data_IF_158066929999
#
_entry.id   IF_158066929999
#
_cell.length_a   1.000
_cell.length_b   1.000
_cell.length_c   1.000
_cell.angle_alpha   90.00
_cell.angle_beta   90.00
_cell.angle_gamma   90.00
#
_symmetry.space_group_name_H-M   'P 1'
#
loop_
_entity.id
_entity.type
_entity.pdbx_description
1 polymer ?
#
# COMPACT_ATOMS: atom_id res chain seq x y z
N UNK A 1 -20.60 22.51 -11.40
CA UNK A 1 -20.14 21.77 -12.48
C UNK A 1 -19.56 20.73 -11.16
N UNK A 2 -19.96 19.49 -10.63
CA UNK A 2 -19.46 18.41 -9.73
C UNK A 2 -18.17 18.27 -10.67
N UNK A 3 -16.81 18.66 -9.75
CA UNK A 3 -15.91 18.54 -9.91
C UNK A 3 -15.57 16.68 -10.15
N UNK A 4 -15.51 16.47 -11.13
CA UNK A 4 -15.54 14.25 -10.61
C UNK A 4 -13.89 14.50 -10.05
N UNK A 5 -14.40 13.54 -8.85
CA UNK A 5 -12.70 13.37 -7.88
C UNK A 5 -12.47 12.41 -9.28
N UNK A 6 -10.61 12.58 -9.07
CA UNK A 6 -9.97 11.61 -10.22
C UNK A 6 -9.05 11.13 -9.18
N UNK A 7 -9.62 9.89 -8.73
CA UNK A 7 -8.37 9.26 -8.15
C UNK A 7 -7.22 8.54 -8.93
N UNK A 8 -5.78 8.07 -8.13
CA UNK A 8 -4.91 7.58 -9.29
C UNK A 8 -5.83 5.60 -9.59
N UNK A 9 -6.35 5.46 -10.38
CA UNK A 9 -7.13 4.89 -11.00
C UNK A 9 -6.70 2.74 -10.43
N UNK A 10 -5.62 2.50 -10.37
CA UNK A 10 -4.73 1.77 -9.73
C UNK A 10 -5.08 1.44 -8.08
N UNK A 11 -5.51 2.53 -7.68
CA UNK A 11 -5.96 2.24 -6.37
C UNK A 11 -7.31 1.48 -5.94
N UNK A 12 -8.06 1.65 -6.70
CA UNK A 12 -9.33 1.06 -6.52
C UNK A 12 -9.56 -0.06 -7.58
N UNK A 13 -8.71 -0.76 -8.29
CA UNK A 13 -8.22 -1.51 -9.44
C UNK A 13 -8.05 -2.67 -9.04
N UNK A 14 -8.87 -3.95 -9.66
CA UNK A 14 -8.43 -5.23 -9.32
C UNK A 14 -6.81 -5.50 -8.80
N UNK A 15 -6.76 -6.38 -7.72
CA UNK A 15 -5.09 -6.48 -7.47
C UNK A 15 -4.59 -7.15 -8.61
N UNK A 16 -3.97 -7.06 -8.95
CA UNK A 16 -2.99 -7.59 -10.16
C UNK A 16 -2.10 -8.56 -9.93
N UNK A 17 -1.89 -9.34 -10.63
CA UNK A 17 -1.02 -10.87 -10.57
C UNK A 17 0.52 -11.06 -10.16
N UNK A 18 0.72 -9.48 -10.37
CA UNK A 18 2.27 -9.09 -10.26
C UNK A 18 2.36 -7.95 -9.85
N UNK A 19 3.01 -7.72 -8.61
CA UNK A 19 3.96 -6.10 -8.22
C UNK A 19 4.84 -6.22 -8.07
N UNK A 20 4.86 -4.72 -8.14
CA UNK A 20 7.00 -3.93 -7.65
C UNK A 20 6.44 -2.72 -6.59
N UNK A 21 7.32 -3.13 -5.43
CA UNK A 21 7.12 -1.70 -4.92
C UNK A 21 8.42 -1.49 -4.28
N UNK A 22 8.76 -0.21 -4.65
CA UNK A 22 9.84 0.82 -4.48
C UNK A 22 9.63 1.86 -3.01
N UNK A 23 10.53 1.99 -2.32
CA UNK A 23 10.27 2.67 -1.73
C UNK A 23 11.63 3.83 -1.76
N UNK A 24 11.51 4.99 -1.79
CA UNK A 24 12.83 5.73 -2.06
C UNK A 24 12.74 6.91 -1.21
N UNK A 25 14.10 7.25 -0.72
CA UNK A 25 14.08 8.12 0.34
C UNK A 25 15.25 9.71 -0.68
N UNK A 26 14.90 11.04 -0.58
CA UNK A 26 15.40 11.66 -1.09
C UNK A 26 17.17 11.86 -0.59
N UNK A 27 17.49 11.92 -1.71
CA UNK A 27 19.41 12.25 -1.19
C UNK A 27 19.62 13.33 -0.42
N UNK A 28 20.55 13.21 0.62
CA UNK A 28 21.18 14.93 1.23
C UNK A 28 21.09 15.87 0.25
N UNK A 29 21.88 15.55 -0.51
CA UNK A 29 22.20 16.82 -1.71
C UNK A 29 21.53 16.81 -2.76
N UNK A 30 20.38 16.49 -2.16
CA UNK A 30 19.48 16.81 -3.63
C UNK A 30 18.84 18.50 -3.60
N UNK A 31 18.78 19.09 -4.46
CA UNK A 31 18.55 20.68 -4.29
C UNK A 31 17.10 20.65 -4.75
N UNK A 32 16.31 21.51 -4.93
CA UNK A 32 15.25 21.93 -4.96
C UNK A 32 14.67 21.76 -6.15
N UNK A 33 15.77 22.34 -7.57
CA UNK A 33 16.12 22.25 -8.95
C UNK A 33 15.89 20.14 -9.23
N UNK A 34 16.51 19.93 -8.83
CA UNK A 34 16.66 18.51 -8.99
C UNK A 34 15.75 17.29 -8.54
N UNK A 35 14.71 17.85 -7.70
CA UNK A 35 13.64 17.66 -6.82
C UNK A 35 12.21 17.69 -7.92
N UNK A 36 12.29 18.84 -8.23
CA UNK A 36 11.23 19.26 -9.10
C UNK A 36 11.45 18.38 -10.54
N UNK A 37 12.49 18.18 -10.92
CA UNK A 37 13.02 17.92 -12.58
C UNK A 37 12.53 16.84 -12.39
N UNK A 38 12.93 15.56 -10.96
CA UNK A 38 12.69 14.15 -10.84
C UNK A 38 10.97 13.93 -10.65
N UNK A 39 10.24 14.76 -10.00
CA UNK A 39 8.78 14.36 -9.70
C UNK A 39 8.53 15.12 -11.56
N UNK A 40 8.88 15.97 -12.33
CA UNK A 40 8.30 15.93 -13.39
C UNK A 40 8.26 15.01 -14.41
N UNK A 41 9.65 14.45 -14.32
CA UNK A 41 9.88 13.34 -15.26
C UNK A 41 8.87 11.98 -14.54
N UNK A 42 8.41 11.88 -13.39
CA UNK A 42 7.75 10.68 -12.65
C UNK A 42 6.45 10.67 -13.34
N UNK A 43 5.99 12.39 -13.22
CA UNK A 43 4.46 12.82 -13.47
C UNK A 43 4.60 12.43 -15.10
N UNK A 44 5.09 12.24 -16.04
CA UNK A 44 5.00 12.20 -17.00
C UNK A 44 5.14 10.49 -17.44
N UNK A 45 5.44 10.11 -16.73
CA UNK A 45 6.10 8.06 -16.62
C UNK A 45 5.19 7.21 -15.94
N UNK A 46 4.22 8.64 -15.34
CA UNK A 46 3.20 7.20 -14.65
C UNK A 46 1.72 7.90 -15.00
N UNK A 47 0.93 6.56 -15.08
CA UNK A 47 -0.38 6.73 -15.25
C UNK A 47 -1.52 6.53 -14.62
N UNK A 48 -1.10 6.27 -12.98
CA UNK A 48 -1.61 6.45 -11.90
C UNK A 48 -2.63 4.60 -12.02
N UNK A 49 -2.81 4.00 -13.30
CA UNK A 49 -3.21 2.99 -12.90
C UNK A 49 -1.81 1.54 -13.13
N UNK A 50 -1.24 1.64 -14.18
CA UNK A 50 -0.16 0.49 -13.70
C UNK A 50 0.98 1.09 -13.01
N UNK A 51 1.04 2.46 -12.51
CA UNK A 51 1.95 3.16 -11.71
C UNK A 51 1.39 4.07 -10.74
N UNK A 52 1.16 3.28 -9.67
CA UNK A 52 0.58 4.40 -8.53
C UNK A 52 1.87 5.16 -7.58
N UNK A 53 1.76 6.22 -7.41
CA UNK A 53 2.64 7.07 -6.66
C UNK A 53 1.96 7.55 -5.57
N UNK A 54 3.28 7.33 -3.99
CA UNK A 54 2.92 7.93 -3.32
C UNK A 54 3.53 8.92 -2.74
N UNK A 55 3.41 10.10 -2.25
CA UNK A 55 4.35 10.77 -1.46
C UNK A 55 4.43 11.29 0.09
N UNK A 56 5.64 11.01 0.88
CA UNK A 56 5.61 11.01 2.17
C UNK A 56 5.93 12.28 2.79
N UNK A 57 5.86 12.22 4.37
CA UNK A 57 5.54 13.73 4.62
C UNK A 57 6.59 14.32 4.34
N UNK A 58 7.88 13.57 4.66
CA UNK A 58 9.41 14.34 4.47
C UNK A 58 8.90 15.07 3.30
N UNK A 59 8.74 14.74 1.81
CA UNK A 59 9.07 15.27 0.78
C UNK A 59 7.52 16.11 0.38
N UNK A 60 6.65 15.99 0.78
CA UNK A 60 5.58 16.85 1.00
C UNK A 60 6.07 18.34 1.79
N UNK A 61 6.71 17.89 2.74
CA UNK A 61 7.00 19.73 3.41
C UNK A 61 8.35 20.10 3.00
N UNK A 62 9.06 19.36 2.27
CA UNK A 62 10.04 19.99 1.32
C UNK A 62 9.53 20.57 0.37
N UNK A 63 8.41 20.09 -0.37
CA UNK A 63 7.53 21.05 -1.38
C UNK A 63 6.80 22.43 -0.70
N UNK A 64 7.13 22.51 0.36
CA UNK A 64 6.21 23.28 1.02
C UNK A 64 4.74 23.44 1.03
N UNK A 65 4.09 22.51 1.09
CA UNK A 65 3.08 21.84 1.45
C UNK A 65 2.56 21.59 2.53
N UNK A 66 1.15 21.03 2.68
CA UNK A 66 0.84 20.37 3.86
C UNK A 66 -0.08 19.66 3.80
N UNK A 67 -0.60 18.41 3.73
CA UNK A 67 -1.50 17.52 3.71
C UNK A 67 -2.33 17.41 5.37
N UNK A 68 -3.61 17.53 5.43
CA UNK A 68 -3.64 17.21 6.60
C UNK A 68 -3.83 16.14 7.09
N UNK A 69 -3.62 15.10 8.49
CA UNK A 69 -3.47 13.96 8.65
C UNK A 69 -2.37 12.98 8.01
N UNK A 70 -1.37 13.44 7.13
CA UNK A 70 -0.34 12.98 6.54
C UNK A 70 1.01 13.04 7.59
N UNK A 71 1.75 11.89 8.04
CA UNK A 71 2.46 11.44 8.87
C UNK A 71 3.10 10.35 8.51
N UNK A 72 4.29 10.19 8.87
CA UNK A 72 4.97 9.20 9.22
C UNK A 72 4.32 8.18 10.34
N UNK A 73 4.46 6.95 10.62
CA UNK A 73 3.67 5.77 11.51
C UNK A 73 4.73 6.57 12.54
N UNK A 74 4.14 6.55 13.86
CA UNK A 74 4.24 6.29 14.94
C UNK A 74 4.03 4.96 16.01
N UNK A 75 4.80 4.23 16.43
CA UNK A 75 4.63 2.77 17.22
C UNK A 75 3.92 3.65 18.49
N UNK A 76 3.05 2.71 18.87
CA UNK A 76 2.37 3.09 20.01
C UNK A 76 2.81 2.68 21.46
N UNK A 77 3.05 3.38 22.12
CA UNK A 77 3.84 3.79 23.48
C UNK A 77 3.66 2.00 24.44
N UNK A 78 1.98 1.27 24.26
CA UNK A 78 1.78 0.31 24.54
C UNK A 78 1.90 -0.59 23.53
N UNK A 79 2.50 -0.65 22.62
CA UNK A 79 3.81 -1.62 21.51
C UNK A 79 3.81 -3.24 21.81
N UNK A 80 3.15 -4.30 22.34
CA UNK A 80 4.08 -5.69 22.79
C UNK A 80 5.07 -6.22 21.97
N UNK A 81 5.12 -5.46 20.86
CA UNK A 81 6.32 -6.33 19.41
C UNK A 81 7.03 -4.72 18.99
N UNK A 82 8.01 -4.98 18.58
CA UNK A 82 8.69 -4.17 18.19
C UNK A 82 8.32 -3.56 16.34
N UNK A 83 7.89 -2.40 16.37
CA UNK A 83 7.00 -1.93 14.97
C UNK A 83 7.71 -0.67 14.72
N UNK A 84 9.04 -1.22 13.84
CA UNK A 84 10.13 -0.35 13.51
C UNK A 84 9.20 1.35 12.67
N UNK A 85 8.83 2.24 12.68
CA UNK A 85 9.19 3.12 11.71
C UNK A 85 10.17 3.33 10.42
N UNK A 86 9.21 2.60 9.15
CA UNK A 86 10.69 3.07 7.80
C UNK A 86 9.96 3.88 7.02
N UNK A 87 10.02 5.50 7.44
CA UNK A 87 8.96 6.52 6.03
C UNK A 87 9.75 6.23 4.82
N UNK A 88 9.16 6.63 3.70
CA UNK A 88 9.24 6.83 3.04
C UNK A 88 9.34 8.26 2.38
N UNK A 89 10.14 8.71 1.52
CA UNK A 89 9.88 10.24 0.97
C UNK A 89 8.86 9.69 -0.32
N UNK A 90 9.18 8.87 -1.01
CA UNK A 90 8.46 8.38 -2.23
C UNK A 90 8.34 7.12 -2.69
N UNK A 91 7.19 6.61 -2.54
CA UNK A 91 6.76 4.74 -2.59
C UNK A 91 5.64 4.85 -4.31
N UNK A 92 6.26 3.72 -4.80
CA UNK A 92 6.27 3.15 -6.50
C UNK A 92 5.17 1.91 -6.44
N UNK A 93 3.54 1.66 -6.72
CA UNK A 93 3.18 0.07 -7.06
C UNK A 93 3.36 0.63 -8.01
N UNK A 94 3.95 -0.55 -8.87
CA UNK A 94 4.01 -1.00 -10.01
C UNK A 94 3.03 -2.24 -10.17
N UNK A 95 2.49 -2.20 -11.31
CA UNK A 95 0.82 -3.64 -11.85
C UNK A 95 1.01 -4.11 -13.10
N UNK A 96 0.78 -5.28 -12.86
CA UNK A 96 1.10 -5.95 -14.19
C UNK A 96 0.57 -6.97 -14.00
N UNK A 97 -0.64 -7.30 -14.79
CA UNK A 97 -1.16 -9.22 -14.57
C UNK A 97 -0.29 -9.97 -15.93
N UNK A 98 0.66 -8.88 -16.56
CA UNK A 98 1.27 -10.06 -17.84
C UNK A 98 2.65 -10.67 -17.04
N UNK A 99 3.82 -9.64 -17.17
CA UNK A 99 5.08 -10.22 -17.46
C UNK A 99 5.34 -9.72 -16.36
N UNK A 100 6.18 -10.30 -15.19
CA UNK A 100 6.83 -9.43 -14.35
C UNK A 100 8.38 -9.05 -14.56
N UNK A 101 8.47 -9.82 -15.62
CA UNK A 101 10.02 -9.05 -16.29
C UNK A 101 9.62 -7.84 -16.79
N UNK A 102 8.75 -7.44 -16.56
CA UNK A 102 8.65 -6.20 -18.11
C UNK A 102 8.29 -4.96 -16.32
N UNK A 103 7.79 -5.68 -15.31
CA UNK A 103 8.05 -4.59 -14.03
C UNK A 103 9.20 -4.67 -13.45
N UNK A 104 10.08 -5.79 -13.49
CA UNK A 104 11.85 -4.82 -13.30
C UNK A 104 12.15 -3.94 -14.48
N UNK A 105 11.92 -4.14 -15.90
CA UNK A 105 12.61 -2.64 -16.61
C UNK A 105 11.77 -1.52 -15.98
N UNK A 106 10.38 -1.79 -16.16
CA UNK A 106 9.74 -0.23 -15.86
C UNK A 106 10.09 0.29 -14.39
N UNK A 107 10.29 -0.43 -13.68
CA UNK A 107 11.08 0.05 -12.07
C UNK A 107 12.37 0.72 -11.85
N UNK A 108 13.36 -0.47 -12.89
CA UNK A 108 14.75 0.43 -13.23
C UNK A 108 14.72 1.81 -13.77
N UNK A 109 13.78 1.43 -15.00
CA UNK A 109 13.80 2.96 -15.35
C UNK A 109 12.99 4.53 -14.79
N UNK A 110 12.28 4.15 -13.80
CA UNK A 110 11.85 4.71 -13.13
C UNK A 110 12.90 5.33 -12.31
N UNK A 111 13.09 4.32 -11.28
CA UNK A 111 14.76 4.34 -10.47
C UNK A 111 16.09 5.41 -11.37
N UNK A 112 16.01 5.16 -12.50
CA UNK A 112 17.18 5.95 -13.20
C UNK A 112 16.25 7.28 -13.54
N UNK A 113 15.16 7.78 -13.76
CA UNK A 113 14.70 9.27 -13.41
C UNK A 113 14.60 9.93 -12.26
N UNK A 114 14.69 9.00 -11.26
CA UNK A 114 14.73 9.51 -10.22
C UNK A 114 15.60 9.82 -9.25
N UNK A 115 16.81 9.29 -9.73
CA UNK A 115 18.41 8.98 -9.16
C UNK A 115 19.08 10.41 -8.98
N UNK A 116 18.80 11.57 -9.81
CA UNK A 116 19.22 12.74 -9.60
C UNK A 116 18.86 13.06 -7.95
N UNK A 117 17.36 12.76 -7.43
CA UNK A 117 17.01 13.47 -6.58
C UNK A 117 16.68 12.01 -5.29
N UNK A 118 16.88 11.20 -5.78
CA UNK A 118 16.51 9.85 -5.12
C UNK A 118 16.69 8.53 -4.70
N UNK A 119 16.88 7.74 -3.87
CA UNK A 119 17.59 7.01 -3.89
C UNK A 119 16.25 5.71 -3.10
N UNK A 120 16.46 4.42 -3.97
CA UNK A 120 15.47 3.45 -3.72
C UNK A 120 16.48 2.70 -2.02
N UNK A 121 15.72 2.54 -1.43
CA UNK A 121 16.28 2.19 -0.18
C UNK A 121 15.52 1.19 0.43
N UNK A 122 14.29 0.37 -0.67
CA UNK A 122 13.47 -0.47 0.20
C UNK A 122 12.78 -1.35 -1.92
N UNK A 123 13.01 -2.26 -2.43
CA UNK A 123 12.20 -2.95 -3.13
C UNK A 123 11.46 -4.17 -2.85
N UNK A 124 10.59 -4.23 -2.84
CA UNK A 124 9.82 -5.42 -2.58
C UNK A 124 8.75 -6.32 -3.99
N UNK A 125 9.13 -7.69 -4.31
CA UNK A 125 8.61 -8.10 -5.49
C UNK A 125 7.30 -9.24 -4.82
N UNK A 126 5.58 -8.48 -5.65
CA UNK A 126 4.77 -9.17 -4.75
C UNK A 126 3.91 -9.77 -6.03
N UNK A 127 3.25 -10.38 -5.59
CA UNK A 127 2.69 -11.75 -6.47
C UNK A 127 1.10 -11.44 -5.85
N UNK A 128 -0.16 -12.15 -6.69
CA UNK A 128 -1.21 -12.34 -6.15
C UNK A 128 -1.40 -13.94 -5.88
N UNK A 129 -1.54 -14.41 -4.76
CA UNK A 129 -2.09 -15.74 -4.54
C UNK A 129 -2.87 -16.20 -5.05
N UNK A 130 -3.37 -17.47 -6.03
CA UNK A 130 -4.50 -17.44 -6.16
C UNK A 130 -5.73 -16.58 -6.74
N UNK A 131 -6.90 -16.29 -5.73
CA UNK A 131 -8.15 -15.28 -6.07
C UNK A 131 -7.65 -14.14 -5.72
N UNK A 132 -6.81 -14.06 -4.65
CA UNK A 132 -6.58 -13.13 -3.69
C UNK A 132 -6.44 -13.32 -2.26
N UNK A 133 -6.39 -14.55 -2.17
CA UNK A 133 -6.00 -15.02 -0.73
C UNK A 133 -4.95 -15.16 0.11
N UNK A 134 -4.43 -14.94 1.22
CA UNK A 134 -3.71 -14.64 2.17
C UNK A 134 -2.62 -15.92 1.63
N UNK A 135 -1.43 -15.94 2.08
CA UNK A 135 -0.91 -17.66 1.82
C UNK A 135 -0.77 -18.46 2.94
N UNK A 136 -1.68 -18.22 4.00
CA UNK A 136 -2.53 -19.03 5.10
C UNK A 136 -3.27 -19.86 4.12
N UNK A 137 -3.58 -19.15 3.08
CA UNK A 137 -5.46 -19.88 1.98
C UNK A 137 -6.71 -19.65 2.64
N UNK A 138 -6.66 -18.64 3.50
CA UNK A 138 -7.80 -17.49 3.88
C UNK A 138 -8.33 -16.57 2.95
N UNK A 139 -9.33 -16.54 2.61
CA UNK A 139 -9.74 -14.58 2.01
C UNK A 139 -9.07 -14.05 2.67
N UNK A 140 -8.75 -12.88 1.83
CA UNK A 140 -8.29 -11.57 2.68
C UNK A 140 -9.13 -10.38 1.85
N UNK A 141 -9.56 -9.63 2.46
CA UNK A 141 -10.07 -8.24 1.77
C UNK A 141 -11.63 -8.29 1.64
N UNK A 142 -12.27 -9.54 2.83
CA UNK A 142 -13.34 -10.00 2.75
C UNK A 142 -14.48 -8.52 3.02
N UNK A 143 -14.04 -7.62 4.15
CA UNK A 143 -14.71 -6.39 4.76
C UNK A 143 -14.65 -5.37 3.88
N UNK A 144 -13.39 -5.42 2.60
CA UNK A 144 -13.45 -4.22 2.13
C UNK A 144 -14.20 -3.58 1.52
N UNK A 145 -14.61 -2.21 1.41
CA UNK A 145 -15.71 -1.56 1.18
C UNK A 145 -16.05 -1.73 -0.83
N UNK A 146 -17.08 -1.55 -1.61
CA UNK A 146 -17.17 -1.99 -2.68
C UNK A 146 -18.07 -0.62 -3.34
N UNK A 147 -18.18 -0.84 -4.73
CA UNK A 147 -18.69 0.29 -5.68
C UNK A 147 -18.46 1.27 -4.91
N UNK A 148 -19.45 2.39 -4.49
CA UNK A 148 -19.24 3.79 -4.01
C UNK A 148 -18.65 4.33 -2.78
N UNK A 149 -18.87 3.01 -1.89
CA UNK A 149 -18.33 2.51 -0.66
C UNK A 149 -17.03 3.20 -0.65
N UNK A 150 -16.28 1.98 -1.69
CA UNK A 150 -15.30 2.18 -1.73
C UNK A 150 -14.19 3.25 -2.19
N UNK A 151 -15.21 4.28 -3.09
CA UNK A 151 -14.29 5.47 -3.77
C UNK A 151 -14.58 6.36 -2.30
N UNK A 152 -15.69 6.43 -1.59
CA UNK A 152 -16.30 7.39 -0.58
C UNK A 152 -15.07 7.39 0.56
N UNK A 153 -14.42 5.95 0.40
CA UNK A 153 -13.48 5.35 1.61
C UNK A 153 -11.90 5.52 1.51
N UNK A 154 -11.69 5.58 0.19
CA UNK A 154 -10.13 5.61 -0.13
C UNK A 154 -9.76 7.18 -0.81
N UNK A 155 -10.89 7.75 -1.37
CA UNK A 155 -10.55 9.46 -1.52
C UNK A 155 -11.05 10.78 -0.61
N UNK A 156 -10.16 11.24 -0.69
CA UNK A 156 -10.00 12.63 0.27
C UNK A 156 -11.31 13.49 -0.62
N UNK A 157 -12.30 14.16 0.16
CA UNK A 157 -12.72 15.28 -0.86
C UNK A 157 -12.89 16.64 0.19
N UNK A 158 -13.47 17.73 -0.64
CA UNK A 158 -13.55 18.55 -0.06
C UNK A 158 -12.42 19.48 0.63
N UNK A 159 -11.05 19.05 0.10
CA UNK A 159 -9.82 19.57 1.00
C UNK A 159 -9.39 20.37 -0.25
N UNK A 160 -10.14 20.83 -1.26
CA UNK A 160 -10.03 21.59 -2.90
C UNK A 160 -8.39 20.50 -3.69
N UNK A 161 -9.06 21.20 -5.07
CA UNK A 161 -7.93 20.81 -6.06
C UNK A 161 -6.92 20.33 -6.23
N UNK A 162 -6.00 20.34 -5.34
CA UNK A 162 -4.64 20.06 -4.83
C UNK A 162 -4.65 18.30 -4.19
N UNK A 163 -5.50 18.29 -3.64
CA UNK A 163 -5.80 17.30 -2.39
C UNK A 163 -7.52 16.34 -2.68
N UNK A 164 -8.03 17.08 -3.14
CA UNK A 164 -9.09 16.36 -3.76
C UNK A 164 -8.94 14.83 -5.04
N UNK A 165 -8.93 13.44 -4.43
CA UNK A 165 -9.02 12.53 -5.36
C UNK A 165 -7.55 11.96 -4.79
N UNK A 166 -6.89 12.41 -3.76
CA UNK A 166 -5.75 11.72 -3.19
C UNK A 166 -6.33 10.70 -2.24
N UNK A 167 -5.73 9.64 -1.77
CA UNK A 167 -5.85 8.44 -0.62
C UNK A 167 -4.32 8.12 -0.19
N UNK A 168 -4.63 8.17 0.93
CA UNK A 168 -3.87 7.92 2.27
C UNK A 168 -3.50 6.17 2.19
N UNK A 169 -2.02 5.91 2.51
CA UNK A 169 -1.73 4.52 2.08
C UNK A 169 -1.05 4.21 2.92
N UNK A 170 -0.95 3.21 3.95
CA UNK A 170 -0.04 2.57 5.01
C UNK A 170 0.87 1.47 4.06
N UNK A 171 2.07 1.78 4.43
CA UNK A 171 2.55 0.26 3.69
C UNK A 171 3.35 -0.56 4.48
N UNK A 172 3.03 -1.65 4.90
CA UNK A 172 3.49 -2.88 6.12
C UNK A 172 4.29 -3.65 5.89
N UNK A 173 5.45 -4.28 5.93
CA UNK A 173 5.90 -5.55 5.58
C UNK A 173 5.48 -6.34 6.85
N UNK A 174 4.91 -8.00 6.41
CA UNK A 174 4.32 -8.95 7.12
C UNK A 174 5.48 -10.07 6.97
N UNK A 175 6.02 -10.45 8.10
CA UNK A 175 6.75 -11.82 7.95
C UNK A 175 5.53 -13.32 8.85
N UNK A 176 5.26 -13.67 7.89
CA UNK A 176 4.57 -15.05 8.58
C UNK A 176 5.04 -16.17 8.62
N UNK A 177 4.28 -16.21 10.24
CA UNK A 177 5.24 -17.78 10.36
C UNK A 177 4.92 -18.70 10.59
N UNK A 178 4.13 -18.94 8.95
CA UNK A 178 3.83 -20.49 7.45
C UNK A 178 4.11 -21.81 8.52
N UNK A 179 5.25 -22.25 9.22
CA UNK A 179 5.37 -23.56 9.64
C UNK A 179 4.89 -23.53 10.85
N UNK A 180 4.83 -22.56 11.17
CA UNK A 180 3.77 -22.86 13.00
C UNK A 180 2.80 -22.85 13.03
N UNK A 181 1.91 -21.66 11.70
CA UNK A 181 0.55 -22.18 11.67
C UNK A 181 0.34 -23.36 10.72
N UNK A 182 0.97 -23.86 9.79
CA UNK A 182 0.75 -24.88 9.29
C UNK A 182 0.28 -26.59 10.58
N UNK A 183 1.80 -26.19 11.24
CA UNK A 183 1.09 -27.45 12.14
C UNK A 183 0.22 -27.26 13.09
N UNK A 184 -0.90 -26.22 13.19
CA UNK A 184 -2.23 -26.16 13.57
C UNK A 184 -3.48 -27.21 12.69
N UNK A 185 -4.27 -28.00 13.46
CA UNK A 185 -5.05 -28.62 12.51
C UNK A 185 -6.15 -27.39 12.55
N UNK A 186 -6.71 -27.78 11.79
CA UNK A 186 -8.18 -27.03 10.39
C UNK A 186 -9.07 -26.42 11.58
N UNK A 187 -9.34 -26.93 12.54
CA UNK A 187 -10.30 -26.03 13.65
C UNK A 187 -9.23 -24.68 14.63
N UNK A 188 -8.25 -24.74 14.96
CA UNK A 188 -7.42 -24.32 15.47
C UNK A 188 -6.94 -23.04 14.46
N UNK A 189 -6.66 -23.44 13.19
CA UNK A 189 -6.36 -22.30 12.79
C UNK A 189 -7.54 -21.31 11.94
N UNK A 190 -8.68 -21.88 12.10
CA UNK A 190 -9.98 -21.38 11.45
C UNK A 190 -10.34 -20.55 12.79
N UNK A 191 -9.85 -20.89 13.94
CA UNK A 191 -10.30 -19.85 15.02
C UNK A 191 -9.04 -18.97 15.23
N UNK A 192 -8.00 -19.21 15.11
CA UNK A 192 -7.21 -17.69 14.54
C UNK A 192 -7.51 -16.86 13.98
N UNK A 193 -7.87 -17.11 13.14
CA UNK A 193 -8.14 -16.06 11.91
C UNK A 193 -9.72 -15.59 12.07
N UNK A 194 -10.86 -16.69 12.74
CA UNK A 194 -12.12 -16.33 13.08
C UNK A 194 -12.89 -16.78 12.20
N UNK A 195 -12.42 -16.79 11.25
CA UNK A 195 -13.34 -17.57 9.57
C UNK A 195 -12.84 -18.89 9.06
N UNK A 196 -14.06 -19.33 8.60
CA UNK A 196 -13.87 -21.03 8.17
C UNK A 196 -12.85 -21.03 6.92
N UNK A 197 -12.04 -21.46 6.86
CA UNK A 197 -11.18 -21.64 5.07
C UNK A 197 -12.57 -21.73 4.12
N UNK A 198 -12.69 -22.73 4.28
CA UNK A 198 -13.48 -23.36 2.74
C UNK A 198 -14.73 -22.79 2.67
N UNK A 199 -15.30 -21.66 3.38
CA UNK A 199 -16.73 -20.70 3.04
C UNK A 199 -16.92 -19.77 2.77
N UNK A 200 -15.71 -19.02 3.94
CA UNK A 200 -15.38 -17.90 4.39
C UNK A 200 -16.42 -17.45 5.86
N UNK A 201 -16.86 -17.77 5.90
CA UNK A 201 -17.62 -17.46 6.88
C UNK A 201 -17.57 -17.54 8.16
N UNK A 202 -17.94 -16.28 9.10
CA UNK A 202 -17.00 -15.93 10.58
C UNK A 202 -17.46 -16.86 11.38
N UNK A 203 -17.10 -16.87 12.62
CA UNK A 203 -17.19 -18.10 13.36
C UNK A 203 -17.85 -17.06 14.69
N UNK A 204 -18.85 -16.93 14.49
CA UNK A 204 -19.40 -16.29 16.13
C UNK A 204 -19.22 -16.46 17.36
N UNK A 205 -18.36 -17.41 17.65
CA UNK A 205 -17.57 -17.83 19.64
C UNK A 205 -16.16 -18.21 18.74
N UNK A 206 -15.62 -16.79 17.99
CA UNK A 206 -14.39 -17.14 17.77
C UNK A 206 -13.82 -16.30 18.78
N UNK A 207 -12.51 -16.63 19.30
CA UNK A 207 -11.51 -16.41 21.00
C UNK A 207 -11.54 -14.66 20.30
N UNK A 208 -11.81 -13.70 21.05
CA UNK A 208 -11.63 -12.40 21.37
C UNK A 208 -10.08 -12.26 20.04
N UNK A 209 -9.01 -13.19 20.43
CA UNK A 209 -7.67 -12.87 20.02
C UNK A 209 -7.95 -13.25 18.44
N UNK A 210 -8.79 -13.64 17.75
CA UNK A 210 -9.20 -13.91 16.55
C UNK A 210 -8.66 -12.59 15.47
N UNK A 211 -8.15 -13.04 14.72
CA UNK A 211 -7.88 -12.01 13.43
C UNK A 211 -8.94 -10.73 13.04
N UNK A 212 -10.22 -11.66 13.07
CA UNK A 212 -11.17 -10.70 12.84
C UNK A 212 -11.91 -9.80 13.57
N UNK A 213 -11.73 -10.37 14.89
CA UNK A 213 -12.10 -9.58 16.26
C UNK A 213 -11.25 -8.62 16.44
N UNK A 214 -10.16 -7.85 16.11
CA UNK A 214 -9.38 -7.13 16.37
C UNK A 214 -9.47 -5.93 15.03
N UNK A 215 -10.26 -5.88 14.17
CA UNK A 215 -10.78 -5.06 13.60
C UNK A 215 -11.88 -4.39 14.07
N UNK A 216 -12.50 -4.27 14.61
CA UNK A 216 -13.42 -4.06 15.64
C UNK A 216 -13.20 -2.84 16.73
N UNK A 217 -11.82 -2.91 16.68
CA UNK A 217 -11.30 -1.62 18.13
C UNK A 217 -10.54 -0.37 17.48
#
# INVERSE_FOLDING_TARGET
MTSTVRLQPGILAPVPRHARYLSLTLRPDADDTAIHQALVALAGATDGLSSVVGLGATLVSRLDATVPGLRSYSAPAAARVDLPATPADLWLWLRSDDDPGELLHRGRALAAHLAPAFEVTQETIAFRHREGRDLTGYEDGTENPEGQNAIDTAAVTNHGPALDGSSFVAVQPWEHALARFDAFDETTRDLIVGRRRHDNEEIDDAPPSAQVGRHLI
#
